data_IF_998302029069
#
_entry.id   IF_998302029069
#
_cell.length_a   1.000
_cell.length_b   1.000
_cell.length_c   1.000
_cell.angle_alpha   90.00
_cell.angle_beta   90.00
_cell.angle_gamma   90.00
#
_symmetry.space_group_name_H-M   'P 1'
#
loop_
_entity.id
_entity.type
_entity.pdbx_description
1 polymer ?
#
# COMPACT_ATOMS: atom_id res chain seq x y z
N UNK A 1 -23.02 -11.71 -10.74
CA UNK A 1 -23.11 -10.72 -9.51
C UNK A 1 -23.74 -9.72 -10.51
N UNK A 2 -24.33 -8.82 -9.15
CA UNK A 2 -25.27 -8.10 -9.48
C UNK A 2 -24.62 -6.20 -9.24
N UNK A 3 -23.74 -5.90 -10.78
CA UNK A 3 -22.93 -4.73 -10.65
C UNK A 3 -23.98 -3.39 -10.21
N UNK A 4 -25.14 -3.57 -10.35
CA UNK A 4 -26.12 -2.72 -9.51
C UNK A 4 -26.08 -2.35 -7.85
N UNK A 5 -25.47 -3.46 -7.78
CA UNK A 5 -26.11 -3.33 -6.14
C UNK A 5 -24.64 -3.75 -4.86
N UNK A 6 -23.31 -3.47 -5.68
CA UNK A 6 -21.95 -4.29 -5.09
C UNK A 6 -21.00 -3.38 -5.46
N UNK A 7 -20.33 -2.78 -5.62
CA UNK A 7 -19.43 -1.73 -5.67
C UNK A 7 -17.59 -2.55 -4.96
N UNK A 8 -16.92 -2.42 -5.58
CA UNK A 8 -15.14 -2.44 -4.81
C UNK A 8 -15.23 -1.15 -4.57
N UNK A 9 -14.59 -0.70 -3.43
CA UNK A 9 -13.46 0.46 -3.15
C UNK A 9 -12.66 0.90 -4.40
N UNK A 10 -12.93 1.77 -4.76
CA UNK A 10 -11.41 2.29 -5.35
C UNK A 10 -10.64 3.46 -4.76
N UNK A 11 -9.04 3.02 -4.73
CA UNK A 11 -8.37 3.86 -4.22
C UNK A 11 -7.50 4.30 -5.30
N UNK A 12 -7.84 4.54 -6.86
CA UNK A 12 -7.32 5.14 -7.96
C UNK A 12 -5.83 4.52 -7.77
N UNK A 13 -5.64 3.38 -8.12
CA UNK A 13 -4.68 2.33 -7.94
C UNK A 13 -3.78 2.19 -9.73
N UNK A 14 -5.11 1.81 -10.57
CA UNK A 14 -5.31 1.33 -11.48
C UNK A 14 -4.15 1.54 -12.74
N UNK A 15 -3.80 2.85 -12.40
CA UNK A 15 -2.20 3.21 -13.43
C UNK A 15 -0.75 2.13 -13.21
N UNK A 16 -0.75 1.42 -12.06
CA UNK A 16 0.45 0.72 -11.09
C UNK A 16 0.18 -0.56 -12.10
N UNK A 17 1.40 -1.28 -12.76
CA UNK A 17 1.47 -1.90 -13.43
C UNK A 17 2.04 -3.35 -12.47
N UNK A 18 1.46 -4.04 -13.35
CA UNK A 18 1.46 -5.75 -12.12
C UNK A 18 1.08 -5.45 -10.76
N UNK A 19 -0.23 -5.34 -10.66
CA UNK A 19 -0.92 -4.99 -8.84
C UNK A 19 -2.11 -5.79 -9.22
N UNK A 20 -2.42 -6.59 -10.62
CA UNK A 20 -3.53 -7.65 -10.57
C UNK A 20 -4.94 -6.16 -11.17
N UNK A 21 -5.82 -6.69 -11.28
CA UNK A 21 -7.35 -5.76 -11.39
C UNK A 21 -7.99 -5.48 -10.18
N UNK A 22 -7.53 -6.40 -9.20
CA UNK A 22 -8.34 -6.74 -8.13
C UNK A 22 -7.03 -5.65 -7.05
N UNK A 23 -7.81 -5.05 -5.80
CA UNK A 23 -7.28 -4.51 -4.64
C UNK A 23 -6.56 -5.48 -4.24
N UNK A 24 -5.37 -4.94 -3.18
CA UNK A 24 -4.96 -6.24 -2.56
C UNK A 24 -6.27 -5.92 -1.05
N UNK A 25 -7.16 -5.47 -1.19
CA UNK A 25 -7.47 -5.09 0.02
C UNK A 25 -9.01 -4.81 -0.43
N UNK A 26 -9.81 -5.90 -1.02
CA UNK A 26 -11.10 -5.59 -1.85
C UNK A 26 -12.27 -5.41 -0.78
N UNK A 27 -12.74 -3.87 -0.38
CA UNK A 27 -13.37 -3.35 0.30
C UNK A 27 -14.86 -3.68 -0.53
N UNK A 28 -15.57 -4.60 -0.36
CA UNK A 28 -17.39 -4.72 -1.00
C UNK A 28 -18.09 -4.17 -0.43
N UNK A 29 -18.41 -3.08 -1.00
CA UNK A 29 -19.61 -2.23 -0.93
C UNK A 29 -20.94 -2.91 -1.29
N UNK A 30 -21.83 -3.46 -0.29
CA UNK A 30 -22.74 -3.84 -0.63
C UNK A 30 -24.19 -3.56 -0.11
N UNK A 31 -25.08 -2.82 -1.31
CA UNK A 31 -26.23 -2.48 -0.79
C UNK A 31 -27.79 -3.40 -0.89
N UNK A 32 -27.60 -4.06 0.19
CA UNK A 32 -28.74 -5.15 0.40
C UNK A 32 -28.29 -6.25 1.14
N UNK A 33 -28.82 -6.92 2.01
CA UNK A 33 -28.37 -8.36 2.92
C UNK A 33 -27.78 -9.02 2.62
N UNK A 34 -26.78 -8.89 3.21
CA UNK A 34 -25.11 -10.05 3.30
C UNK A 34 -25.91 -11.48 4.10
N UNK A 35 -25.26 -12.45 3.87
CA UNK A 35 -25.38 -13.52 4.56
C UNK A 35 -23.65 -14.31 4.95
N UNK A 36 -23.45 -15.12 5.84
CA UNK A 36 -22.34 -15.39 6.11
C UNK A 36 -22.75 -16.89 5.86
N UNK A 37 -21.28 -17.43 5.58
CA UNK A 37 -21.17 -18.91 5.33
C UNK A 37 -21.08 -19.90 6.73
N UNK A 38 -21.95 -20.64 6.83
CA UNK A 38 -22.23 -21.69 8.31
C UNK A 38 -21.17 -22.85 8.91
N UNK A 39 -20.49 -22.65 7.67
CA UNK A 39 -18.94 -23.56 7.77
C UNK A 39 -17.82 -22.68 7.51
N UNK A 40 -16.50 -23.28 7.68
CA UNK A 40 -15.50 -22.33 7.39
C UNK A 40 -14.62 -22.94 5.90
N UNK A 41 -14.15 -22.36 5.28
CA UNK A 41 -14.00 -21.85 3.75
C UNK A 41 -12.32 -22.12 4.30
N UNK A 42 -12.03 -23.53 3.74
CA UNK A 42 -10.74 -23.97 4.04
C UNK A 42 -9.44 -22.54 3.10
N UNK A 43 -8.70 -22.10 3.36
CA UNK A 43 -7.74 -21.58 2.61
C UNK A 43 -6.15 -21.77 2.81
N UNK A 44 -6.06 -22.81 1.99
CA UNK A 44 -4.38 -23.28 2.14
C UNK A 44 -3.60 -22.64 0.51
N UNK A 45 -2.83 -21.68 1.22
CA UNK A 45 -1.67 -21.16 -0.02
C UNK A 45 -0.91 -21.22 1.08
N UNK A 46 -0.18 -22.69 0.60
CA UNK A 46 1.36 -23.24 0.96
C UNK A 46 1.69 -22.78 -0.09
N UNK A 47 2.68 -21.66 -0.73
CA UNK A 47 3.22 -21.74 -1.50
C UNK A 47 4.83 -21.58 -1.45
N UNK A 48 5.59 -21.64 -2.44
CA UNK A 48 7.17 -21.44 -1.80
C UNK A 48 7.59 -20.12 -1.65
N UNK A 49 9.01 -19.92 -1.41
CA UNK A 49 9.41 -18.18 -1.26
C UNK A 49 9.55 -17.50 -2.24
N UNK A 50 9.44 -18.18 -3.50
CA UNK A 50 9.61 -17.63 -4.24
C UNK A 50 8.48 -16.82 -4.86
N UNK A 51 7.01 -17.44 -4.56
CA UNK A 51 6.10 -17.01 -4.60
C UNK A 51 5.15 -15.54 -4.04
N UNK A 52 6.20 -15.98 -2.57
CA UNK A 52 5.81 -15.00 -1.37
C UNK A 52 6.76 -14.03 -1.51
N UNK A 53 7.83 -13.63 -2.32
CA UNK A 53 8.90 -12.92 -2.81
C UNK A 53 8.41 -11.78 -3.47
N UNK A 54 7.63 -12.66 -4.88
CA UNK A 54 7.13 -12.23 -6.21
C UNK A 54 6.11 -11.64 -5.77
N UNK A 55 4.84 -12.06 -4.97
CA UNK A 55 3.51 -11.50 -4.79
C UNK A 55 4.16 -10.38 -4.41
N UNK A 56 4.72 -10.43 -3.00
CA UNK A 56 5.68 -8.86 -2.26
C UNK A 56 6.03 -7.35 -2.83
N UNK A 57 6.96 -8.43 -3.85
CA UNK A 57 7.25 -7.15 -5.05
C UNK A 57 6.25 -6.54 -5.81
N UNK A 58 5.19 -7.44 -6.18
CA UNK A 58 3.82 -6.69 -6.87
C UNK A 58 2.69 -5.82 -6.08
N UNK A 59 2.73 -6.19 -4.56
CA UNK A 59 1.71 -5.86 -3.30
C UNK A 59 2.90 -4.56 -3.36
N UNK A 60 3.83 -4.46 -2.87
CA UNK A 60 4.51 -3.12 -2.26
C UNK A 60 4.40 -1.91 -3.28
N UNK A 61 3.94 -2.51 -5.10
CA UNK A 61 3.97 -1.16 -6.13
C UNK A 61 2.28 -0.44 -5.42
N UNK A 62 1.85 -1.10 -4.97
CA UNK A 62 0.02 -1.14 -4.98
C UNK A 62 0.31 0.09 -3.35
N UNK A 63 1.07 -0.56 -2.25
CA UNK A 63 0.86 0.00 -1.07
C UNK A 63 2.04 1.12 -1.37
N UNK A 64 2.90 1.37 -2.23
CA UNK A 64 4.13 2.87 -2.41
C UNK A 64 2.82 3.51 -3.11
N UNK A 65 1.59 3.56 -3.55
CA UNK A 65 0.81 4.10 -4.12
C UNK A 65 0.01 4.75 -3.41
N UNK A 66 -0.72 4.24 -2.58
CA UNK A 66 -1.71 4.19 -1.43
C UNK A 66 -1.37 4.91 -0.62
N UNK A 67 0.25 4.91 -0.43
CA UNK A 67 1.34 5.58 0.65
C UNK A 67 1.52 6.97 0.07
N UNK A 68 1.84 7.34 -1.16
CA UNK A 68 1.80 8.46 -2.15
C UNK A 68 0.52 8.94 -1.90
N UNK A 69 -0.69 9.01 -2.57
CA UNK A 69 -2.13 9.35 -2.49
C UNK A 69 -2.51 9.57 -1.23
N UNK A 70 -2.11 8.91 0.18
CA UNK A 70 -2.57 9.00 1.49
C UNK A 70 -1.17 10.81 1.97
N UNK A 71 -0.43 10.61 1.04
CA UNK A 71 0.72 11.76 1.04
C UNK A 71 -0.01 13.28 0.70
N UNK A 72 -0.20 13.29 -0.49
CA UNK A 72 -0.23 13.95 -1.31
C UNK A 72 -2.28 14.55 -0.97
N UNK A 73 -3.06 13.81 -0.61
CA UNK A 73 -4.06 14.51 -0.46
C UNK A 73 -5.32 13.74 -1.29
N UNK A 74 -4.76 12.76 -2.16
CA UNK A 74 -5.22 12.57 -3.60
C UNK A 74 -6.19 11.33 -2.70
N UNK A 75 -5.98 10.57 -2.15
CA UNK A 75 -7.29 9.83 -0.86
C UNK A 75 -8.34 9.92 -0.19
N UNK A 76 -8.56 11.76 -0.13
CA UNK A 76 -9.98 11.91 0.54
C UNK A 76 -10.99 12.38 -0.36
N UNK A 77 -10.94 11.93 -1.72
CA UNK A 77 -12.38 12.43 -2.50
C UNK A 77 -12.69 11.09 -2.89
N UNK A 78 -13.98 10.76 -1.86
CA UNK A 78 -14.97 10.00 -1.25
C UNK A 78 -14.79 8.47 -1.12
N UNK A 79 -13.99 8.45 -0.15
CA UNK A 79 -13.51 7.70 0.45
C UNK A 79 -14.60 7.35 2.05
N UNK A 80 -14.37 6.09 2.87
CA UNK A 80 -14.66 6.03 4.29
C UNK A 80 -13.57 6.76 4.86
N UNK A 81 -13.67 7.78 5.97
CA UNK A 81 -12.64 8.52 6.22
C UNK A 81 -11.71 8.21 7.50
N UNK A 82 -10.56 9.16 8.11
CA UNK A 82 -10.26 8.24 9.14
C UNK A 82 -10.35 9.09 10.30
N UNK A 83 -10.89 8.07 11.34
CA UNK A 83 -11.53 8.34 12.48
C UNK A 83 -10.94 7.77 13.83
N UNK A 84 -10.35 8.16 14.64
CA UNK A 84 -9.76 7.40 15.43
C UNK A 84 -10.61 6.47 16.69
N UNK A 85 -12.06 7.54 16.71
CA UNK A 85 -13.02 7.45 17.40
C UNK A 85 -13.92 6.42 16.72
N UNK A 86 -14.00 5.92 15.71
CA UNK A 86 -14.76 5.39 14.48
C UNK A 86 -14.98 3.99 14.64
N UNK A 87 -15.77 3.56 13.59
CA UNK A 87 -15.42 2.08 13.24
C UNK A 87 -14.06 1.32 13.33
N UNK A 88 -13.92 0.61 13.05
CA UNK A 88 -12.77 -0.40 13.06
C UNK A 88 -11.79 -0.10 11.74
N UNK A 89 -12.57 -0.32 10.19
CA UNK A 89 -12.38 0.32 9.29
C UNK A 89 -11.39 2.00 9.16
N UNK A 90 -12.28 2.88 9.95
CA UNK A 90 -12.19 4.03 10.08
C UNK A 90 -10.54 4.27 10.95
N UNK A 91 -10.33 3.51 12.25
CA UNK A 91 -9.59 3.11 13.14
C UNK A 91 -8.21 3.13 12.31
N UNK A 92 -8.38 1.83 11.48
CA UNK A 92 -7.49 1.00 10.42
C UNK A 92 -6.68 2.08 9.65
N UNK A 93 -7.15 3.12 8.95
CA UNK A 93 -7.16 4.21 8.42
C UNK A 93 -6.49 5.26 8.89
N UNK A 94 -6.73 5.47 10.40
CA UNK A 94 -6.11 6.44 11.04
C UNK A 94 -4.72 5.90 11.31
N UNK A 95 -4.55 4.93 11.94
CA UNK A 95 -3.17 4.23 11.99
C UNK A 95 -2.28 4.10 10.89
N UNK A 96 -2.88 3.36 9.49
CA UNK A 96 -2.16 3.70 8.45
C UNK A 96 -1.30 5.13 8.06
N UNK A 97 -2.59 6.35 8.42
CA UNK A 97 -2.40 7.75 8.23
C UNK A 97 -0.97 7.93 9.25
N UNK A 98 -0.92 7.61 10.54
CA UNK A 98 0.32 7.93 11.18
C UNK A 98 1.83 7.04 10.84
N UNK A 99 1.03 5.40 10.59
CA UNK A 99 2.12 4.89 9.93
C UNK A 99 3.52 5.11 8.77
N UNK A 100 2.54 5.73 7.59
CA UNK A 100 2.70 6.62 6.35
C UNK A 100 3.90 7.53 6.42
N UNK A 101 3.67 8.14 7.92
CA UNK A 101 4.72 9.72 8.35
C UNK A 101 6.00 9.20 9.44
N UNK A 102 5.76 7.79 9.37
CA UNK A 102 6.41 6.65 10.88
C UNK A 102 8.24 6.85 9.77
N UNK A 103 9.35 7.77 10.87
CA UNK A 103 10.58 6.70 10.10
C UNK A 103 11.34 5.42 10.35
N UNK A 104 11.80 4.71 9.87
CA UNK A 104 12.15 3.46 9.91
C UNK A 104 11.50 2.30 9.96
N UNK A 105 10.44 1.93 9.20
CA UNK A 105 9.10 1.37 9.17
C UNK A 105 9.72 0.24 9.18
N UNK A 106 10.75 -0.46 8.80
CA UNK A 106 11.00 -1.48 8.41
C UNK A 106 11.83 -2.42 9.67
N UNK A 107 12.49 -1.75 10.24
CA UNK A 107 13.00 -1.90 11.25
C UNK A 107 11.30 -1.87 12.65
N UNK A 108 10.37 -1.36 12.52
CA UNK A 108 9.55 -0.98 13.38
C UNK A 108 8.53 -2.09 13.33
N UNK A 109 8.38 -2.65 12.06
CA UNK A 109 7.73 -3.85 11.64
C UNK A 109 8.44 -5.22 11.54
N UNK A 110 9.45 -5.08 12.33
CA UNK A 110 9.89 -6.17 12.72
C UNK A 110 10.29 -6.51 13.95
N UNK A 111 10.53 -5.15 14.79
CA UNK A 111 10.38 -5.31 15.96
C UNK A 111 8.70 -5.63 16.98
N UNK A 112 7.81 -5.23 15.94
CA UNK A 112 6.04 -5.31 16.03
C UNK A 112 6.22 -6.96 16.32
N UNK A 113 6.86 -7.40 15.03
CA UNK A 113 6.41 -8.96 14.79
C UNK A 113 7.45 -9.84 15.60
N UNK A 114 8.55 -9.59 15.73
CA UNK A 114 9.53 -10.13 16.52
C UNK A 114 8.83 -10.09 17.63
N UNK A 115 9.43 -9.03 18.57
CA UNK A 115 9.62 -8.81 20.11
C UNK A 115 7.91 -9.28 20.43
N UNK A 116 7.20 -7.90 20.38
CA UNK A 116 5.75 -7.79 20.68
C UNK A 116 4.39 -8.93 19.98
N UNK A 117 5.11 -9.51 19.03
CA UNK A 117 3.76 -10.20 18.69
C UNK A 117 4.59 -11.76 18.85
N UNK A 118 5.89 -11.99 19.81
CA UNK A 118 6.40 -13.35 20.14
C UNK A 118 7.06 -14.11 18.91
N UNK A 119 6.66 -13.62 17.94
CA UNK A 119 7.70 -14.33 16.76
C UNK A 119 8.92 -15.20 17.09
N UNK A 120 9.83 -14.16 18.04
CA UNK A 120 10.76 -15.64 18.49
C UNK A 120 10.88 -16.52 19.05
N UNK A 121 9.15 -17.40 19.29
CA UNK A 121 8.84 -18.01 19.57
C UNK A 121 8.73 -19.24 19.15
N UNK A 122 8.83 -18.70 17.54
CA UNK A 122 9.04 -19.83 16.17
C UNK A 122 9.96 -20.24 16.30
N UNK A 123 11.27 -19.32 16.70
CA UNK A 123 12.48 -20.13 16.23
C UNK A 123 13.19 -19.30 15.19
N UNK A 124 14.13 -20.16 14.30
CA UNK A 124 14.19 -19.62 12.94
C UNK A 124 13.44 -19.40 12.28
N UNK A 125 11.84 -20.00 11.77
CA UNK A 125 10.85 -19.55 11.34
C UNK A 125 10.27 -18.48 11.04
N UNK A 126 9.61 -17.96 12.65
CA UNK A 126 9.85 -16.50 13.07
C UNK A 126 10.72 -15.59 12.28
N UNK A 127 11.73 -15.53 13.02
CA UNK A 127 12.88 -15.18 12.25
C UNK A 127 13.28 -14.61 10.93
N UNK A 128 13.15 -15.61 10.18
CA UNK A 128 13.10 -15.48 8.56
C UNK A 128 11.86 -14.83 8.27
N UNK A 129 10.56 -14.66 8.62
CA UNK A 129 9.29 -14.73 8.51
C UNK A 129 9.20 -12.54 8.54
N UNK A 130 9.93 -12.63 9.98
CA UNK A 130 9.42 -10.81 10.25
C UNK A 130 10.89 -10.51 9.47
N UNK A 131 12.00 -10.60 8.84
CA UNK A 131 13.15 -10.34 8.43
C UNK A 131 12.30 -10.00 6.64
N UNK A 132 11.04 -10.90 5.98
CA UNK A 132 10.34 -10.82 5.52
C UNK A 132 9.42 -9.83 5.17
N UNK A 133 9.00 -9.64 6.01
CA UNK A 133 8.09 -8.45 6.42
C UNK A 133 9.10 -7.37 6.49
N UNK A 134 10.01 -7.02 7.15
CA UNK A 134 11.06 -6.05 7.16
C UNK A 134 11.33 -5.63 5.78
N UNK A 135 12.12 -6.45 5.19
CA UNK A 135 12.16 -6.34 3.50
C UNK A 135 11.05 -5.76 2.66
N UNK A 136 10.20 -6.14 2.92
CA UNK A 136 8.55 -5.77 2.56
C UNK A 136 8.27 -4.41 2.54
N UNK A 137 8.43 -4.30 3.98
CA UNK A 137 8.23 -2.86 4.44
C UNK A 137 9.80 -1.63 4.00
N UNK A 138 10.88 -2.42 3.53
CA UNK A 138 11.59 -1.39 2.97
C UNK A 138 11.47 -1.22 1.83
N UNK A 139 10.35 -2.26 0.67
CA UNK A 139 10.31 -2.21 -0.81
C UNK A 139 9.32 -1.13 -0.91
N UNK A 140 7.83 -0.98 -0.17
CA UNK A 140 7.10 -0.17 -0.09
C UNK A 140 8.02 0.96 -0.06
N UNK A 141 8.84 1.60 1.03
CA UNK A 141 9.28 2.65 1.23
C UNK A 141 10.53 3.25 0.11
N UNK A 142 10.98 2.32 -0.51
CA UNK A 142 12.10 2.79 -1.85
C UNK A 142 11.19 3.12 -3.13
N UNK A 143 9.70 2.10 -3.69
CA UNK A 143 8.99 2.73 -4.22
C UNK A 143 8.18 3.83 -4.31
N UNK A 144 7.62 4.29 -2.92
CA UNK A 144 7.33 5.41 -2.74
C UNK A 144 8.35 6.70 -2.94
N UNK A 145 9.59 6.79 -2.36
CA UNK A 145 10.75 7.60 -2.79
C UNK A 145 10.47 8.24 -4.03
N UNK A 146 11.28 6.45 -5.27
CA UNK A 146 10.60 7.13 -6.41
C UNK A 146 9.42 7.28 -7.09
N UNK A 147 8.51 7.48 -6.76
CA UNK A 147 6.67 8.05 -7.04
C UNK A 147 6.87 9.28 -6.68
N UNK A 148 7.42 9.76 -5.20
CA UNK A 148 8.10 11.02 -5.21
C UNK A 148 8.70 12.14 -6.05
N UNK A 149 10.17 10.92 -6.27
CA UNK A 149 10.60 12.08 -7.54
C UNK A 149 10.48 11.98 -8.20
N UNK A 150 9.32 10.95 -9.37
CA UNK A 150 8.58 11.12 -10.52
C UNK A 150 7.30 11.44 -10.85
N UNK A 151 6.83 12.50 -10.09
CA UNK A 151 5.11 12.82 -10.20
C UNK A 151 4.00 11.91 -10.56
N UNK A 152 3.99 10.77 -9.12
CA UNK A 152 3.62 9.43 -8.75
C UNK A 152 3.47 8.18 -9.88
N UNK A 153 4.42 8.18 -10.78
CA UNK A 153 4.42 7.10 -11.48
C UNK A 153 6.06 6.33 -11.01
N UNK A 154 5.67 4.93 -11.72
CA UNK A 154 7.21 3.93 -11.29
C UNK A 154 7.66 3.78 -12.51
N UNK A 155 8.95 3.91 -12.73
CA UNK A 155 9.53 2.86 -14.07
C UNK A 155 9.30 3.91 -14.44
N UNK A 156 9.59 5.39 -14.79
CA UNK A 156 9.65 5.77 -15.74
C UNK A 156 10.69 5.70 -16.83
N UNK A 157 10.71 5.69 -18.35
CA UNK A 157 11.51 5.77 -19.29
C UNK A 157 11.93 6.80 -19.81
N UNK A 158 11.11 7.69 -19.39
CA UNK A 158 11.92 9.40 -19.57
C UNK A 158 11.45 9.90 -18.53
N UNK A 159 12.59 10.69 -17.98
CA UNK A 159 12.44 11.90 -16.73
C UNK A 159 11.16 12.56 -17.34
N UNK A 160 10.02 12.85 -16.08
CA UNK A 160 9.05 13.81 -15.88
C UNK A 160 10.29 15.65 -16.19
N UNK A 161 9.64 16.05 -17.47
CA UNK A 161 10.98 17.35 -18.26
C UNK A 161 11.06 18.04 -16.53
N UNK A 162 11.88 17.95 -16.12
CA UNK A 162 11.99 19.51 -15.10
C UNK A 162 11.49 20.67 -15.34
N UNK A 163 10.91 21.27 -14.38
CA UNK A 163 10.27 22.39 -13.88
C UNK A 163 10.56 23.36 -14.71
N UNK A 164 10.15 23.66 -16.14
CA UNK A 164 10.82 25.07 -16.48
C UNK A 164 11.17 26.25 -15.80
N UNK A 165 11.94 26.82 -15.23
CA UNK A 165 12.17 27.80 -14.63
C UNK A 165 12.20 29.03 -15.65
N UNK A 166 11.45 29.56 -15.33
CA UNK A 166 10.77 30.89 -15.94
C UNK A 166 11.36 31.97 -15.81
N UNK A 167 13.11 31.96 -15.17
CA UNK A 167 13.97 32.81 -14.81
C UNK A 167 14.69 32.93 -15.88
N UNK A 168 14.56 32.04 -16.74
CA UNK A 168 16.13 32.26 -17.95
C UNK A 168 15.96 33.15 -19.58
N UNK A 169 14.57 33.48 -19.59
CA UNK A 169 14.42 34.33 -20.85
C UNK A 169 14.75 35.76 -20.37
N UNK A 170 15.36 36.34 -20.06
CA UNK A 170 15.70 37.73 -19.87
C UNK A 170 17.20 37.59 -19.61
N UNK A 171 17.89 37.66 -20.60
CA UNK A 171 19.44 38.93 -20.63
C UNK A 171 19.60 38.35 -21.96
N UNK A 172 19.37 39.32 -22.96
CA UNK A 172 20.37 39.47 -24.26
C UNK A 172 19.81 40.98 -24.62
N UNK A 173 20.89 42.48 -24.43
CA UNK A 173 21.05 42.84 -24.69
C UNK A 173 22.03 43.31 -26.05
N UNK A 174 21.59 44.25 -27.26
CA UNK A 174 22.27 44.23 -28.55
C UNK A 174 23.53 44.45 -28.47
#
# INVERSE_FOLDING_TARGET
FRHDKGRYENLHTDAIRNTGDNEVHEHVIIDGPVGYLKQDMLHEDFRDLFHWLERHNRYSNWEAKVYYNLLTGMADGGTIGANLFGDAVQRKRFLKKIWVRLPFKPLLRFMLFYVFRLGFLDGRAGYIYGRLLSQYEYQIGVKLYELKQFGGHLNVTEPPAAPLNPAASQVSPQ
#
